data_IF_056497181287
#
_entry.id   IF_056497181287
#
_cell.length_a   1.000
_cell.length_b   1.000
_cell.length_c   1.000
_cell.angle_alpha   90.00
_cell.angle_beta   90.00
_cell.angle_gamma   90.00
#
_symmetry.space_group_name_H-M   'P 1'
#
loop_
_entity.id
_entity.type
_entity.pdbx_description
1 polymer ?
#
# COMPACT_ATOMS: atom_id res chain seq x y z
N UNK A 1 -29.09 -28.89 28.33
CA UNK A 1 -27.93 -29.65 28.40
C UNK A 1 -26.90 -28.99 27.05
N UNK A 2 -25.22 -29.21 27.40
CA UNK A 2 -24.39 -28.45 26.20
C UNK A 2 -24.24 -29.82 25.94
N UNK A 3 -24.60 -30.02 24.53
CA UNK A 3 -23.53 -30.75 23.37
C UNK A 3 -21.96 -30.95 24.02
N UNK A 4 -22.04 -32.72 24.38
CA UNK A 4 -20.61 -32.52 24.66
C UNK A 4 -19.96 -32.72 23.30
N UNK A 5 -18.98 -32.33 22.53
CA UNK A 5 -18.22 -32.71 21.64
C UNK A 5 -17.28 -33.51 22.14
N UNK A 6 -17.57 -34.72 21.81
CA UNK A 6 -16.02 -35.72 22.62
C UNK A 6 -14.78 -35.66 21.99
N UNK A 7 -15.15 -35.22 20.89
CA UNK A 7 -13.79 -35.13 20.31
C UNK A 7 -13.39 -33.94 19.55
N UNK A 8 -13.47 -32.91 20.83
CA UNK A 8 -13.32 -31.23 20.83
C UNK A 8 -11.48 -30.99 21.89
N UNK A 9 -10.43 -30.77 21.19
CA UNK A 9 -9.46 -30.51 21.45
C UNK A 9 -8.94 -28.84 21.85
N UNK A 10 -9.86 -28.59 22.69
CA UNK A 10 -9.54 -27.10 23.10
C UNK A 10 -8.11 -26.35 22.81
N UNK A 11 -7.50 -26.83 23.52
CA UNK A 11 -5.78 -26.73 24.01
C UNK A 11 -5.20 -26.60 22.30
N UNK A 12 -5.64 -27.13 21.58
CA UNK A 12 -5.42 -26.66 20.06
C UNK A 12 -5.60 -25.60 19.48
N UNK A 13 -6.55 -24.83 19.92
CA UNK A 13 -6.50 -23.21 19.21
C UNK A 13 -5.16 -22.63 20.43
N UNK A 14 -5.41 -22.44 21.41
CA UNK A 14 -4.32 -21.70 22.49
C UNK A 14 -2.97 -22.16 21.88
N UNK A 15 -2.71 -23.25 21.79
CA UNK A 15 -1.23 -23.81 20.86
C UNK A 15 -1.03 -22.68 19.64
N UNK A 16 -2.30 -23.07 18.63
CA UNK A 16 -1.57 -22.60 17.54
C UNK A 16 -1.94 -20.92 17.40
N UNK A 17 -2.97 -20.64 18.56
CA UNK A 17 -2.50 -18.91 18.60
C UNK A 17 -1.03 -18.44 18.99
N UNK A 18 -0.31 -19.13 20.23
CA UNK A 18 0.84 -18.92 20.73
C UNK A 18 1.82 -19.11 19.59
N UNK A 19 1.70 -20.40 18.53
CA UNK A 19 2.62 -20.52 18.34
C UNK A 19 2.94 -19.53 16.58
N UNK A 20 1.48 -18.55 16.66
CA UNK A 20 1.68 -17.31 15.78
C UNK A 20 2.02 -15.86 16.81
N UNK A 21 2.58 -16.12 18.03
CA UNK A 21 2.11 -15.14 18.56
C UNK A 21 1.24 -13.81 18.84
N UNK A 22 -0.36 -14.13 18.93
CA UNK A 22 -1.30 -13.59 19.37
C UNK A 22 -1.95 -13.79 20.56
N UNK A 23 -2.73 -12.33 21.11
CA UNK A 23 -2.95 -12.08 21.95
C UNK A 23 -4.18 -12.61 21.98
N UNK A 24 -5.35 -12.85 23.18
CA UNK A 24 -6.93 -12.73 22.82
C UNK A 24 -7.10 -12.50 22.37
N UNK A 25 -6.55 -10.84 22.85
CA UNK A 25 -7.66 -9.90 21.99
C UNK A 25 -7.32 -9.41 20.30
N UNK A 26 -5.85 -9.67 20.06
CA UNK A 26 -5.49 -9.92 18.52
C UNK A 26 -6.17 -10.75 18.05
N UNK A 27 -6.84 -12.03 18.39
CA UNK A 27 -7.15 -13.06 18.30
C UNK A 27 -8.26 -12.55 17.55
N UNK A 28 -9.66 -11.91 18.85
CA UNK A 28 -10.88 -11.79 18.40
C UNK A 28 -11.02 -10.55 17.29
N UNK A 29 -10.29 -10.08 17.52
CA UNK A 29 -10.24 -8.84 16.14
C UNK A 29 -9.93 -9.40 14.67
N UNK A 30 -8.49 -9.57 14.64
CA UNK A 30 -8.52 -10.68 13.31
C UNK A 30 -9.68 -11.59 13.05
N UNK A 31 -10.45 -12.49 13.98
CA UNK A 31 -11.37 -13.50 13.59
C UNK A 31 -12.60 -12.31 13.40
N UNK A 32 -12.90 -11.28 13.36
CA UNK A 32 -13.91 -10.06 13.21
C UNK A 32 -13.58 -9.54 11.51
N UNK A 33 -12.02 -9.33 11.49
CA UNK A 33 -12.04 -9.23 10.40
C UNK A 33 -12.00 -10.11 8.95
N UNK A 34 -11.91 -11.53 9.55
CA UNK A 34 -12.13 -12.45 8.65
C UNK A 34 -13.47 -12.70 8.62
N UNK A 35 -14.36 -12.79 9.17
CA UNK A 35 -15.29 -12.50 9.61
C UNK A 35 -16.69 -11.55 8.12
N UNK A 36 -15.79 -10.52 8.31
CA UNK A 36 -16.80 -9.23 7.72
C UNK A 36 -16.43 -9.26 6.46
N UNK A 37 -14.96 -9.56 5.73
CA UNK A 37 -13.84 -9.37 4.49
C UNK A 37 -15.15 -11.16 4.23
N UNK A 38 -15.84 -11.81 4.65
CA UNK A 38 -16.18 -13.58 3.79
C UNK A 38 -17.70 -13.27 4.54
N UNK A 39 -17.98 -11.98 4.41
CA UNK A 39 -19.47 -11.84 4.48
C UNK A 39 -20.43 -12.79 5.84
N UNK A 40 -19.70 -12.31 7.23
CA UNK A 40 -20.66 -13.47 8.09
C UNK A 40 -20.43 -12.89 9.16
N UNK A 41 -20.85 -12.33 10.22
CA UNK A 41 -20.38 -11.66 11.36
C UNK A 41 -20.72 -12.67 13.08
N UNK A 42 -19.57 -12.37 13.64
CA UNK A 42 -19.27 -12.85 15.28
C UNK A 42 -18.79 -11.80 15.98
N UNK A 43 -19.04 -11.93 16.77
CA UNK A 43 -19.24 -11.13 18.27
C UNK A 43 -18.11 -12.01 19.36
N UNK A 44 -16.66 -11.76 18.37
CA UNK A 44 -15.65 -12.17 18.90
C UNK A 44 -14.72 -11.31 20.11
N UNK A 45 -14.41 -11.41 21.14
CA UNK A 45 -14.05 -10.89 22.46
C UNK A 45 -12.83 -11.59 23.14
N UNK A 46 -11.96 -11.12 23.62
CA UNK A 46 -11.02 -11.96 24.50
C UNK A 46 -11.93 -13.22 25.23
N UNK A 47 -13.00 -12.60 25.73
CA UNK A 47 -14.20 -13.70 26.60
C UNK A 47 -14.76 -14.92 25.74
N UNK A 48 -14.66 -14.38 24.54
CA UNK A 48 -15.31 -15.70 23.86
C UNK A 48 -14.07 -16.58 23.55
N UNK A 49 -13.13 -16.01 23.31
CA UNK A 49 -11.85 -16.06 23.05
C UNK A 49 -11.18 -17.63 23.80
N UNK A 50 -11.43 -16.60 24.70
CA UNK A 50 -10.42 -17.43 26.00
C UNK A 50 -11.93 -19.21 26.69
N UNK A 51 -12.91 -18.53 26.42
CA UNK A 51 -14.13 -19.56 26.27
C UNK A 51 -14.04 -20.56 25.55
N UNK A 52 -13.40 -20.61 24.15
CA UNK A 52 -13.41 -21.19 23.49
C UNK A 52 -11.89 -22.26 23.97
N UNK A 53 -10.82 -21.48 24.48
CA UNK A 53 -9.52 -21.96 24.30
C UNK A 53 -9.73 -23.02 25.57
N UNK A 54 -10.33 -22.26 26.74
CA UNK A 54 -10.81 -23.53 27.90
C UNK A 54 -11.74 -24.70 27.95
N UNK A 55 -12.03 -24.89 26.84
CA UNK A 55 -13.42 -25.84 26.44
C UNK A 55 -14.40 -25.21 26.90
N UNK A 56 -14.88 -24.31 27.84
CA UNK A 56 -16.40 -24.22 28.26
C UNK A 56 -17.44 -23.65 27.37
N UNK A 57 -17.15 -23.30 26.28
CA UNK A 57 -17.71 -23.22 24.69
C UNK A 57 -17.44 -23.78 23.60
N UNK A 58 -17.80 -24.44 23.04
CA UNK A 58 -18.03 -25.11 21.80
C UNK A 58 -18.27 -23.88 20.78
N UNK A 59 -17.47 -23.94 19.93
CA UNK A 59 -17.17 -22.54 18.47
C UNK A 59 -18.29 -22.84 18.04
N UNK A 60 -19.10 -22.22 17.49
CA UNK A 60 -19.82 -22.11 15.97
C UNK A 60 -19.24 -22.36 15.44
N UNK A 61 -20.22 -22.83 14.07
CA UNK A 61 -20.32 -22.54 12.52
C UNK A 61 -18.82 -21.55 12.08
N UNK A 62 -19.64 -20.43 12.33
CA UNK A 62 -18.69 -19.17 11.72
C UNK A 62 -17.72 -19.12 12.37
N UNK A 63 -17.31 -19.15 13.97
CA UNK A 63 -16.09 -19.17 14.52
C UNK A 63 -15.36 -20.21 13.78
N UNK A 64 -15.66 -21.61 13.82
CA UNK A 64 -14.71 -22.62 13.31
C UNK A 64 -14.20 -21.95 12.02
N UNK A 65 -15.30 -21.50 11.20
CA UNK A 65 -14.31 -21.16 9.39
C UNK A 65 -13.62 -20.20 9.53
N UNK A 66 -13.82 -18.86 11.04
CA UNK A 66 -12.97 -17.80 11.04
C UNK A 66 -11.49 -18.33 11.80
N UNK A 67 -11.70 -19.49 12.35
CA UNK A 67 -10.37 -20.23 13.31
C UNK A 67 -9.96 -20.63 11.92
N UNK A 68 -10.47 -21.55 10.93
CA UNK A 68 -9.54 -22.00 9.91
C UNK A 68 -9.10 -21.47 8.86
N UNK A 69 -9.76 -19.81 8.55
CA UNK A 69 -8.65 -18.92 8.00
C UNK A 69 -7.76 -18.37 8.62
N UNK A 70 -7.94 -18.47 9.60
CA UNK A 70 -7.03 -17.07 10.58
C UNK A 70 -5.41 -18.41 10.79
N UNK A 71 -5.79 -19.75 11.26
CA UNK A 71 -4.27 -20.35 11.65
C UNK A 71 -4.07 -21.33 9.81
N UNK A 72 -4.68 -20.86 9.36
CA UNK A 72 -4.33 -22.29 7.69
C UNK A 72 -4.70 -23.87 8.37
N UNK A 73 -5.33 -23.91 8.83
CA UNK A 73 -5.64 -25.49 9.10
C UNK A 73 -6.93 -26.33 9.39
N UNK A 74 -7.48 -27.03 8.76
CA UNK A 74 -8.68 -27.86 8.45
C UNK A 74 -9.22 -27.76 9.91
N UNK A 75 -10.52 -27.92 10.22
CA UNK A 75 -11.71 -28.50 11.75
C UNK A 75 -11.07 -29.40 12.34
N UNK A 76 -10.46 -30.64 11.73
CA UNK A 76 -9.67 -31.46 12.36
C UNK A 76 -8.05 -31.56 13.31
N UNK A 77 -7.54 -30.31 12.22
CA UNK A 77 -6.26 -29.99 12.92
C UNK A 77 -6.64 -28.90 13.77
N UNK A 78 -7.89 -28.15 14.23
CA UNK A 78 -8.07 -27.07 15.14
C UNK A 78 -8.70 -27.86 16.20
N UNK A 79 -8.58 -29.43 16.13
CA UNK A 79 -9.49 -30.16 17.19
C UNK A 79 -10.68 -30.02 17.66
N UNK A 80 -11.67 -29.31 16.46
CA UNK A 80 -13.30 -29.43 16.43
C UNK A 80 -13.88 -30.81 16.46
N UNK A 81 -13.46 -31.46 15.72
CA UNK A 81 -13.40 -32.48 15.19
C UNK A 81 -12.58 -33.69 15.00
N UNK A 82 -13.10 -35.02 14.86
CA UNK A 82 -12.10 -36.28 14.14
C UNK A 82 -11.74 -36.11 13.02
N UNK A 83 -10.51 -36.56 12.36
CA UNK A 83 -10.09 -36.56 11.29
C UNK A 83 -11.14 -37.48 10.54
N UNK A 84 -11.11 -37.04 9.40
CA UNK A 84 -12.05 -38.04 8.37
C UNK A 84 -11.14 -39.04 7.51
N UNK A 85 -11.49 -40.19 6.74
CA UNK A 85 -10.67 -40.92 6.52
C UNK A 85 -9.76 -40.57 5.30
N UNK A 86 -8.32 -40.51 5.52
CA UNK A 86 -7.34 -39.53 3.77
C UNK A 86 -7.09 -38.30 4.56
N UNK A 87 -7.75 -37.45 5.57
CA UNK A 87 -7.25 -36.06 5.95
C UNK A 87 -6.16 -35.96 7.26
N UNK A 88 -5.95 -37.79 7.61
CA UNK A 88 -4.70 -37.95 8.20
C UNK A 88 -3.41 -37.97 7.56
N UNK A 89 -3.17 -37.80 6.40
CA UNK A 89 -2.08 -37.89 5.79
C UNK A 89 -1.29 -36.15 6.18
N UNK A 90 -0.15 -36.49 6.49
CA UNK A 90 0.51 -35.70 7.13
C UNK A 90 0.90 -34.51 6.08
N UNK A 91 0.63 -33.59 6.25
CA UNK A 91 0.82 -32.51 5.42
C UNK A 91 2.65 -32.41 5.08
N UNK A 92 2.53 -32.51 4.57
CA UNK A 92 4.65 -32.84 5.17
C UNK A 92 5.05 -31.69 5.76
N UNK A 93 5.85 -32.62 6.67
CA UNK A 93 6.05 -30.78 7.33
C UNK A 93 7.44 -30.41 6.77
N UNK A 94 6.61 -29.27 5.72
CA UNK A 94 8.27 -28.70 4.87
C UNK A 94 8.92 -28.45 6.34
N UNK A 95 9.82 -28.69 6.41
CA UNK A 95 11.23 -28.35 7.33
C UNK A 95 10.61 -26.77 7.36
N UNK A 96 10.89 -25.93 8.24
CA UNK A 96 10.85 -24.84 8.41
C UNK A 96 11.58 -24.23 8.00
N UNK A 97 11.87 -23.90 6.92
CA UNK A 97 13.36 -23.25 6.10
C UNK A 97 14.51 -23.17 7.10
N UNK A 98 15.59 -23.24 7.72
CA UNK A 98 16.45 -22.84 8.28
C UNK A 98 16.98 -21.78 7.42
N UNK A 99 16.95 -20.78 7.83
CA UNK A 99 16.66 -19.30 7.56
C UNK A 99 17.46 -19.25 5.85
N UNK A 100 17.56 -20.14 5.35
CA UNK A 100 17.86 -20.13 3.71
C UNK A 100 16.63 -18.80 2.89
N UNK A 101 17.47 -18.20 2.32
CA UNK A 101 16.59 -17.35 1.50
C UNK A 101 15.79 -17.77 0.30
N UNK A 102 14.58 -17.86 0.95
CA UNK A 102 13.09 -18.49 -0.54
C UNK A 102 13.38 -17.43 -1.30
N UNK A 103 14.53 -17.47 -2.28
CA UNK A 103 14.77 -16.76 -3.28
C UNK A 103 13.64 -17.15 -3.52
N UNK A 104 12.85 -16.46 -4.74
CA UNK A 104 11.76 -16.61 -5.14
C UNK A 104 11.83 -17.22 -6.85
N UNK A 105 11.41 -18.02 -7.57
CA UNK A 105 12.00 -18.58 -9.03
C UNK A 105 12.14 -17.17 -9.95
N UNK A 106 13.37 -16.96 -10.36
CA UNK A 106 13.84 -15.88 -11.04
C UNK A 106 13.14 -15.91 -12.16
N UNK A 107 12.30 -16.69 -12.79
CA UNK A 107 11.49 -16.56 -14.31
C UNK A 107 10.25 -17.26 -14.13
N UNK A 108 9.45 -16.29 -14.88
CA UNK A 108 8.21 -16.20 -14.83
C UNK A 108 7.30 -17.08 -15.17
N UNK A 109 8.08 -18.33 -15.93
CA UNK A 109 7.32 -19.52 -16.06
C UNK A 109 7.80 -20.52 -14.73
N UNK A 110 8.73 -20.22 -14.13
CA UNK A 110 8.39 -21.31 -13.04
C UNK A 110 7.38 -20.68 -12.20
N UNK A 111 6.92 -19.64 -11.99
CA UNK A 111 5.95 -18.82 -10.90
C UNK A 111 4.85 -19.53 -11.80
N UNK A 112 4.71 -19.28 -13.34
CA UNK A 112 3.38 -19.48 -13.57
C UNK A 112 3.04 -20.88 -13.58
N UNK A 113 3.85 -21.99 -13.74
CA UNK A 113 3.82 -23.39 -13.22
C UNK A 113 3.71 -24.15 -11.96
N UNK A 114 4.36 -23.28 -10.61
CA UNK A 114 3.62 -23.35 -9.38
C UNK A 114 2.62 -22.90 -9.05
N UNK A 115 1.41 -21.29 -9.69
CA UNK A 115 0.31 -21.46 -9.60
C UNK A 115 -0.56 -22.35 -10.86
N UNK A 116 0.14 -23.03 -11.72
CA UNK A 116 -0.77 -23.81 -12.72
C UNK A 116 -0.81 -25.11 -11.68
N UNK A 117 -0.29 -25.84 -10.72
CA UNK A 117 -0.08 -26.82 -10.00
C UNK A 117 -1.06 -26.47 -9.11
N UNK A 118 -1.69 -25.81 -8.32
CA UNK A 118 -2.57 -24.91 -7.66
C UNK A 118 -3.83 -25.28 -7.97
N UNK A 119 -3.85 -25.14 -9.48
CA UNK A 119 -5.23 -24.56 -9.98
C UNK A 119 -6.00 -26.39 -10.74
N UNK A 120 -5.31 -27.60 -10.36
CA UNK A 120 -5.79 -29.22 -10.46
C UNK A 120 -6.92 -29.28 -10.27
N UNK A 121 -8.33 -28.26 -9.80
CA UNK A 121 -9.14 -28.49 -8.78
C UNK A 121 -10.17 -27.57 -8.86
N UNK A 122 -10.01 -26.05 -10.10
CA UNK A 122 -11.05 -25.21 -10.34
C UNK A 122 -11.43 -24.56 -11.91
N UNK A 123 -12.27 -25.39 -12.06
CA UNK A 123 -12.31 -24.70 -13.41
C UNK A 123 -13.20 -23.44 -13.99
N UNK A 124 -12.67 -22.36 -13.05
CA UNK A 124 -12.73 -20.89 -13.29
C UNK A 124 -12.34 -20.11 -14.28
N UNK A 125 -12.29 -19.52 -14.95
CA UNK A 125 -11.80 -18.36 -15.58
C UNK A 125 -11.30 -17.13 -15.44
N UNK A 126 -12.04 -16.70 -13.92
CA UNK A 126 -11.40 -15.75 -13.29
C UNK A 126 -10.15 -16.67 -12.57
N UNK A 127 -9.37 -17.45 -12.38
CA UNK A 127 -8.41 -18.15 -11.63
C UNK A 127 -7.41 -18.11 -13.09
N UNK A 128 -7.77 -18.14 -14.22
CA UNK A 128 -6.76 -17.41 -14.81
C UNK A 128 -6.48 -15.95 -15.30
N UNK A 129 -7.33 -15.05 -15.10
CA UNK A 129 -7.22 -13.82 -15.45
C UNK A 129 -6.76 -13.71 -13.89
N UNK A 130 -6.58 -13.89 -12.47
CA UNK A 130 -5.83 -13.74 -11.29
C UNK A 130 -4.23 -14.17 -11.30
N UNK A 131 -4.50 -15.82 -12.20
CA UNK A 131 -2.77 -16.22 -12.57
C UNK A 131 -2.08 -15.05 -13.41
N UNK A 132 -2.78 -14.66 -14.31
CA UNK A 132 -1.58 -13.76 -15.19
C UNK A 132 -1.74 -12.80 -14.39
N UNK A 133 -2.59 -11.84 -13.54
CA UNK A 133 -1.91 -10.49 -12.76
C UNK A 133 -1.12 -11.21 -11.68
N UNK A 134 -1.35 -11.75 -11.13
CA UNK A 134 -0.03 -12.12 -9.99
C UNK A 134 1.21 -12.66 -10.76
N UNK A 135 1.44 -13.14 -12.03
CA UNK A 135 2.42 -13.35 -12.30
C UNK A 135 3.23 -11.95 -13.42
N UNK A 136 2.27 -11.28 -13.91
CA UNK A 136 2.46 -9.95 -14.55
C UNK A 136 2.71 -8.82 -13.52
N UNK A 137 2.12 -8.91 -11.90
CA UNK A 137 2.57 -8.30 -10.41
C UNK A 137 4.39 -8.61 -10.79
N UNK A 138 4.25 -10.23 -10.51
CA UNK A 138 5.69 -10.43 -10.00
C UNK A 138 6.56 -10.40 -10.98
N UNK A 139 6.23 -10.16 -12.03
CA UNK A 139 7.25 -9.80 -13.34
C UNK A 139 8.07 -8.80 -13.38
N UNK A 140 6.63 -7.77 -12.90
CA UNK A 140 7.29 -5.92 -12.99
C UNK A 140 8.22 -6.00 -11.83
N UNK A 141 7.72 -6.79 -10.48
CA UNK A 141 8.73 -6.52 -9.26
C UNK A 141 10.05 -6.94 -9.53
N UNK A 142 10.03 -8.10 -10.22
CA UNK A 142 11.56 -8.71 -10.73
C UNK A 142 12.19 -8.56 -11.63
N UNK A 143 11.40 -7.49 -12.97
CA UNK A 143 11.79 -6.24 -13.87
C UNK A 143 12.62 -5.12 -13.30
N UNK A 144 12.18 -4.84 -11.86
CA UNK A 144 12.40 -3.74 -11.40
C UNK A 144 13.41 -3.68 -10.57
N UNK A 145 13.60 -4.98 -10.36
CA UNK A 145 14.99 -5.51 -9.21
C UNK A 145 15.99 -5.41 -9.89
N UNK A 146 16.77 -4.13 -10.38
CA UNK A 146 17.93 -3.55 -10.53
C UNK A 146 19.14 -4.28 -9.89
N UNK A 147 19.98 -4.71 -9.58
CA UNK A 147 21.21 -4.97 -9.33
C UNK A 147 21.68 -3.45 -8.17
N UNK A 148 21.43 -2.63 -8.42
CA UNK A 148 21.85 -1.38 -8.23
C UNK A 148 21.00 -1.27 -6.74
N UNK A 149 20.18 -1.79 -6.49
CA UNK A 149 18.88 -1.43 -5.15
C UNK A 149 17.94 -0.81 -5.55
N UNK A 150 16.47 -0.54 -4.66
CA UNK A 150 15.72 0.52 -4.72
C UNK A 150 16.17 2.04 -5.65
N UNK A 151 14.82 2.12 -6.36
CA UNK A 151 14.45 3.40 -6.85
C UNK A 151 13.41 4.26 -5.90
N UNK A 152 13.52 5.32 -5.80
CA UNK A 152 13.07 6.43 -5.52
C UNK A 152 12.92 7.20 -6.13
N UNK A 153 11.07 7.78 -6.83
CA UNK A 153 10.23 8.60 -7.47
C UNK A 153 9.40 9.43 -6.41
N UNK A 154 10.13 11.14 -7.32
CA UNK A 154 9.96 11.94 -6.45
C UNK A 154 8.82 13.10 -7.04
N UNK A 155 7.27 12.38 -7.39
CA UNK A 155 6.39 13.40 -8.17
C UNK A 155 5.89 14.68 -7.59
N UNK A 156 6.47 15.81 -8.22
CA UNK A 156 6.05 17.20 -7.59
C UNK A 156 5.46 18.04 -8.65
N UNK A 157 4.75 18.87 -8.35
CA UNK A 157 3.99 19.74 -9.17
C UNK A 157 2.59 20.17 -8.33
N UNK A 158 2.44 21.67 -8.80
CA UNK A 158 1.17 22.45 -8.38
C UNK A 158 -0.13 21.32 -7.96
N UNK A 159 -1.37 21.94 -7.65
CA UNK A 159 -2.41 21.56 -7.42
C UNK A 159 -3.32 21.58 -8.95
N UNK A 160 -3.60 20.52 -9.32
CA UNK A 160 -4.28 20.82 -10.74
C UNK A 160 -3.25 20.76 -11.62
N UNK A 161 -1.87 20.09 -11.27
CA UNK A 161 -0.87 19.74 -12.68
C UNK A 161 -0.87 18.59 -13.42
N UNK A 162 -1.69 17.26 -12.48
CA UNK A 162 -1.64 15.89 -13.19
C UNK A 162 -0.84 15.16 -12.30
N UNK A 163 -0.05 15.77 -10.94
CA UNK A 163 1.26 14.94 -10.81
C UNK A 163 0.49 13.13 -10.36
N UNK A 164 -0.71 13.21 -9.43
CA UNK A 164 -1.18 12.39 -9.30
C UNK A 164 -1.59 10.79 -10.25
N UNK A 165 -2.14 12.06 -11.18
CA UNK A 165 -2.61 11.24 -12.58
C UNK A 165 -1.26 9.99 -13.20
N UNK A 166 0.02 11.21 -13.15
CA UNK A 166 1.30 10.96 -13.95
C UNK A 166 1.99 10.05 -12.31
N UNK A 167 1.91 10.15 -11.33
CA UNK A 167 2.38 9.28 -10.36
C UNK A 167 1.68 7.71 -10.60
N UNK A 168 0.35 7.91 -10.97
CA UNK A 168 -0.75 6.40 -11.77
C UNK A 168 -0.10 5.75 -12.66
N UNK A 169 0.55 6.38 -13.68
CA UNK A 169 1.19 5.84 -15.22
C UNK A 169 2.22 5.42 -14.53
N UNK A 170 3.17 5.98 -13.96
CA UNK A 170 4.09 5.31 -12.95
C UNK A 170 4.21 3.93 -12.31
N UNK A 171 3.46 3.81 -11.56
CA UNK A 171 2.69 2.97 -10.49
C UNK A 171 2.50 1.76 -11.50
N UNK A 172 1.33 2.12 -12.55
CA UNK A 172 0.94 1.14 -14.05
C UNK A 172 2.30 0.26 -14.41
N UNK A 173 3.23 1.21 -14.80
CA UNK A 173 4.04 1.22 -15.82
C UNK A 173 5.26 0.06 -14.91
N UNK A 174 5.49 0.57 -13.15
CA UNK A 174 6.45 -0.20 -12.59
C UNK A 174 5.99 -1.45 -11.76
N UNK A 175 4.52 -1.36 -11.22
CA UNK A 175 4.45 -1.93 -10.33
C UNK A 175 4.53 -1.44 -8.97
N UNK A 176 5.17 -0.59 -8.64
CA UNK A 176 6.07 0.31 -7.68
C UNK A 176 4.28 0.70 -6.35
N UNK A 177 4.93 0.80 -5.38
CA UNK A 177 3.54 1.42 -4.39
C UNK A 177 3.53 2.71 -4.61
N UNK A 178 2.65 3.28 -4.78
CA UNK A 178 2.57 4.83 -4.86
C UNK A 178 2.52 5.48 -3.59
N UNK A 179 3.02 6.62 -2.81
CA UNK A 179 2.97 6.74 -1.46
C UNK A 179 2.35 8.12 -2.13
N UNK A 180 1.12 8.59 -1.66
CA UNK A 180 0.54 10.02 -2.04
C UNK A 180 0.53 10.37 -0.24
N UNK A 181 0.76 11.57 -0.73
CA UNK A 181 0.87 12.45 0.87
C UNK A 181 -0.50 12.54 1.41
N UNK A 182 -1.74 12.90 0.81
CA UNK A 182 -2.99 13.37 0.82
C UNK A 182 -3.57 11.76 1.52
N UNK A 183 -3.41 11.10 1.16
CA UNK A 183 -3.77 9.66 0.85
C UNK A 183 -3.78 8.57 2.55
N UNK A 184 -2.55 9.22 2.55
CA UNK A 184 -1.92 8.78 3.97
C UNK A 184 -2.12 9.72 4.98
N UNK A 185 -2.34 10.59 4.71
CA UNK A 185 -2.72 11.99 6.22
C UNK A 185 -4.04 12.61 6.29
N UNK A 186 -4.83 12.39 5.06
CA UNK A 186 -6.07 13.13 4.83
C UNK A 186 -6.97 13.74 6.03
N UNK A 187 -7.55 12.29 6.82
CA UNK A 187 -8.42 12.29 7.60
C UNK A 187 -8.05 12.85 8.83
N UNK A 188 -6.54 12.31 9.54
CA UNK A 188 -5.58 12.41 10.43
C UNK A 188 -5.60 14.46 10.52
N UNK A 189 -5.15 14.66 9.72
CA UNK A 189 -4.63 16.15 9.58
C UNK A 189 -6.00 17.31 9.89
N UNK A 190 -7.23 16.87 9.00
CA UNK A 190 -8.55 17.52 8.93
C UNK A 190 -8.74 17.44 10.57
N UNK A 191 -8.69 16.18 10.88
CA UNK A 191 -8.99 16.06 12.49
C UNK A 191 -8.02 16.59 13.16
N UNK A 192 -6.66 17.04 12.97
CA UNK A 192 -5.93 17.74 13.80
C UNK A 192 -6.02 18.98 13.37
N UNK A 193 -6.35 19.42 12.18
CA UNK A 193 -6.63 20.73 12.42
C UNK A 193 -7.23 21.71 12.89
N UNK A 194 -8.82 20.63 13.27
CA UNK A 194 -10.24 21.24 13.79
C UNK A 194 -9.48 21.29 15.25
N UNK A 195 -8.70 19.93 16.00
CA UNK A 195 -8.20 19.99 17.00
C UNK A 195 -7.30 21.45 17.47
N UNK A 196 -6.73 21.87 16.44
CA UNK A 196 -5.93 23.05 16.75
C UNK A 196 -6.78 24.38 16.88
N UNK A 197 -8.15 24.43 16.64
CA UNK A 197 -8.96 25.34 16.26
C UNK A 197 -9.03 25.71 14.86
N UNK A 198 -8.44 25.58 13.46
CA UNK A 198 -8.66 25.56 12.32
C UNK A 198 -9.56 25.01 11.45
N UNK A 199 -9.78 25.01 10.70
CA UNK A 199 -10.62 24.57 9.23
C UNK A 199 -10.11 23.75 9.07
N UNK A 200 -11.08 22.05 8.68
CA UNK A 200 -10.63 20.20 8.08
C UNK A 200 -9.57 20.90 6.94
N UNK A 201 -10.62 21.76 6.26
CA UNK A 201 -9.80 21.32 4.54
C UNK A 201 -8.88 22.96 4.52
N UNK A 202 -8.25 23.32 5.61
CA UNK A 202 -7.46 24.26 5.30
C UNK A 202 -6.46 23.96 4.98
N UNK A 203 -5.58 24.60 3.90
CA UNK A 203 -4.17 23.75 3.51
C UNK A 203 -2.96 25.37 3.20
N UNK A 204 -3.69 26.24 3.46
CA UNK A 204 -3.02 28.19 3.47
C UNK A 204 -2.94 28.66 4.43
N UNK A 205 -3.08 28.41 5.70
CA UNK A 205 -3.27 29.08 6.77
C UNK A 205 -1.62 28.92 7.33
N UNK A 206 -0.95 29.70 8.00
CA UNK A 206 0.34 29.69 8.78
C UNK A 206 -0.15 28.34 9.81
N UNK A 207 -0.77 28.46 10.63
CA UNK A 207 -1.40 27.04 11.77
C UNK A 207 -0.61 25.48 10.75
N UNK A 208 -1.66 25.54 9.66
CA UNK A 208 -1.15 24.36 8.48
C UNK A 208 0.49 24.36 8.13
N UNK A 209 0.81 25.37 7.56
CA UNK A 209 2.50 25.34 6.86
C UNK A 209 2.85 25.42 8.07
N UNK A 210 3.33 25.55 9.23
CA UNK A 210 4.11 25.34 10.64
C UNK A 210 3.78 24.51 11.23
N UNK A 211 2.98 23.56 10.94
CA UNK A 211 2.49 23.05 12.18
C UNK A 211 2.19 21.50 11.62
N UNK A 212 0.98 21.14 10.96
CA UNK A 212 0.67 19.97 10.39
C UNK A 212 1.39 19.34 9.32
N UNK A 213 1.79 20.66 8.36
CA UNK A 213 2.76 20.32 6.83
C UNK A 213 3.81 19.68 6.84
N UNK A 214 4.45 20.21 8.13
CA UNK A 214 5.57 19.12 8.51
C UNK A 214 5.45 17.99 8.73
N UNK A 215 4.42 17.44 9.29
CA UNK A 215 4.17 16.27 10.35
C UNK A 215 3.79 15.47 9.03
N UNK A 216 2.82 15.86 8.10
CA UNK A 216 2.40 15.21 6.49
C UNK A 216 3.74 14.59 5.76
N UNK A 217 4.65 15.53 5.64
CA UNK A 217 5.94 15.19 5.04
C UNK A 217 6.82 13.87 5.41
N UNK A 218 6.60 14.44 7.06
CA UNK A 218 7.07 13.65 7.94
C UNK A 218 6.84 12.00 7.79
N UNK A 219 5.39 11.94 8.08
CA UNK A 219 4.49 10.61 7.10
C UNK A 219 4.90 9.87 6.29
N UNK A 220 4.59 10.83 4.97
CA UNK A 220 5.23 10.38 3.64
C UNK A 220 6.72 10.00 3.68
N UNK A 221 7.69 10.40 3.55
CA UNK A 221 9.14 10.48 4.18
C UNK A 221 9.31 8.69 4.76
N UNK A 222 8.92 8.29 6.45
CA UNK A 222 8.94 7.07 6.74
C UNK A 222 8.32 6.07 5.96
N UNK A 223 7.47 6.41 5.33
CA UNK A 223 6.59 5.39 4.68
C UNK A 223 7.55 5.19 3.72
N UNK A 224 8.31 6.20 3.03
CA UNK A 224 8.90 5.61 1.87
C UNK A 224 10.41 4.82 1.99
N UNK A 225 11.11 5.41 3.63
CA UNK A 225 12.24 4.78 3.79
C UNK A 225 11.38 2.86 4.69
N UNK A 226 10.57 2.67 4.64
CA UNK A 226 10.23 1.65 5.50
C UNK A 226 9.91 0.61 4.17
N UNK A 227 9.88 0.99 3.26
CA UNK A 227 9.61 0.37 1.40
C UNK A 227 11.18 0.20 1.07
N UNK A 228 11.83 1.40 0.99
CA UNK A 228 13.12 1.55 0.37
C UNK A 228 14.23 0.71 1.14
N UNK A 229 13.98 0.57 2.79
CA UNK A 229 14.63 -0.62 3.50
C UNK A 229 14.36 -2.18 3.66
N UNK A 230 13.58 -2.00 2.96
CA UNK A 230 12.57 -3.62 2.01
C UNK A 230 13.64 -4.09 0.74
N UNK A 231 14.09 -3.25 0.45
CA UNK A 231 14.66 -3.27 -0.95
C UNK A 231 13.55 -2.71 -2.06
N UNK A 232 12.13 -2.31 -1.57
CA UNK A 232 10.99 -2.00 -2.36
C UNK A 232 11.18 -0.44 -3.13
N UNK A 233 10.93 -0.41 -4.39
CA UNK A 233 10.99 0.95 -5.29
C UNK A 233 9.67 1.90 -4.79
N UNK A 234 10.01 2.88 -4.64
CA UNK A 234 8.25 3.72 -4.26
C UNK A 234 8.28 4.72 -5.15
N UNK A 235 7.24 5.75 -5.21
CA UNK A 235 6.65 6.61 -6.15
C UNK A 235 5.78 7.44 -4.85
N UNK A 236 6.72 8.53 -4.60
CA UNK A 236 5.99 9.67 -3.57
C UNK A 236 5.58 11.00 -4.61
N UNK A 237 3.77 10.45 -4.24
CA UNK A 237 3.38 11.80 -4.73
C UNK A 237 3.07 12.80 -3.50
N UNK A 238 3.44 14.52 -3.87
CA UNK A 238 2.94 15.32 -3.22
C UNK A 238 3.74 16.39 -3.98
N UNK A 239 3.33 17.51 -3.43
CA UNK A 239 3.09 18.81 -3.78
C UNK A 239 5.29 19.63 -4.21
N UNK A 240 6.00 18.94 -3.29
CA UNK A 240 6.95 19.22 -3.32
C UNK A 240 7.53 20.57 -3.23
N UNK A 241 7.08 21.62 -3.56
CA UNK A 241 7.50 22.70 -3.73
C UNK A 241 8.92 23.25 -3.11
N UNK A 242 8.26 23.58 -1.88
CA UNK A 242 9.25 24.48 -0.79
C UNK A 242 10.53 23.15 -0.54
N UNK A 243 10.50 21.80 -0.46
CA UNK A 243 11.25 20.92 -0.82
C UNK A 243 12.10 20.80 -2.03
N UNK A 244 11.38 21.31 -3.06
CA UNK A 244 12.39 21.39 -4.23
C UNK A 244 12.99 22.37 -4.88
N UNK A 245 12.52 23.30 -3.98
CA UNK A 245 13.12 24.72 -4.33
C UNK A 245 14.36 24.83 -3.25
N UNK A 246 14.85 24.20 -1.98
CA UNK A 246 15.75 23.95 -1.32
C UNK A 246 17.09 23.09 -2.14
N UNK A 247 18.09 23.64 -1.87
CA UNK A 247 19.46 22.75 -2.62
C UNK A 247 19.54 21.93 -1.40
N UNK A 248 19.76 22.58 -0.28
CA UNK A 248 20.22 21.37 0.86
C UNK A 248 19.39 20.99 1.22
N UNK A 249 18.08 20.78 1.17
CA UNK A 249 17.16 19.77 1.72
C UNK A 249 17.17 18.76 0.39
N UNK A 250 17.13 18.88 -0.73
CA UNK A 250 17.89 17.96 -2.56
C UNK A 250 19.22 17.12 -1.87
N UNK A 251 19.87 18.02 -1.62
CA UNK A 251 21.29 17.57 -1.03
C UNK A 251 21.21 16.44 0.12
N UNK A 252 20.27 17.15 1.04
CA UNK A 252 20.46 15.91 1.91
C UNK A 252 19.77 14.29 1.86
N UNK A 253 18.74 14.73 1.00
CA UNK A 253 17.91 13.18 0.88
C UNK A 253 18.70 12.60 -0.13
N UNK A 254 19.48 13.07 -1.23
CA UNK A 254 20.25 12.42 -2.35
C UNK A 254 21.40 11.50 -1.58
N UNK A 255 21.65 12.69 -0.38
CA UNK A 255 22.85 11.78 0.28
C UNK A 255 22.64 10.65 1.09
N UNK A 256 21.61 11.04 1.60
CA UNK A 256 20.82 9.61 2.47
C UNK A 256 19.91 8.36 1.75
N UNK A 257 19.55 8.86 0.23
CA UNK A 257 19.27 7.73 -0.51
C UNK A 257 20.94 6.81 -1.38
N UNK A 258 22.05 8.14 -1.34
CA UNK A 258 23.00 7.18 -1.99
C UNK A 258 24.01 6.02 -0.74
N UNK A 259 24.01 6.65 0.66
CA UNK A 259 24.39 5.97 1.58
C UNK A 259 23.47 4.44 1.55
N UNK A 260 21.86 4.65 1.07
CA UNK A 260 21.08 3.17 1.54
C UNK A 260 21.48 2.50 0.02
N UNK A 261 21.89 2.58 -0.73
CA UNK A 261 22.11 2.18 -2.41
C UNK A 261 20.62 2.60 -2.79
N UNK A 262 19.84 3.87 -2.66
CA UNK A 262 18.54 4.42 -3.47
C UNK A 262 18.73 4.95 -4.16
N UNK A 263 18.77 4.53 -6.10
CA UNK A 263 18.66 5.91 -6.94
C UNK A 263 17.34 6.56 -6.44
N UNK A 264 17.49 7.90 -7.16
CA UNK A 264 16.27 8.98 -7.11
C UNK A 264 16.14 9.58 -8.30
N UNK A 265 15.08 9.79 -8.66
CA UNK A 265 14.78 10.16 -9.56
C UNK A 265 13.65 11.85 -9.34
N UNK A 266 13.89 12.53 -9.73
CA UNK A 266 12.36 13.63 -9.45
C UNK A 266 12.07 14.22 -10.48
N UNK A 267 10.74 14.46 -10.25
CA UNK A 267 10.29 14.46 -12.07
C UNK A 267 9.34 15.60 -11.22
N UNK A 268 8.86 16.68 -11.89
CA UNK A 268 7.96 17.86 -12.14
C UNK A 268 7.14 18.16 -12.82
N UNK A 269 6.14 17.76 -12.38
CA UNK A 269 4.37 17.69 -13.14
C UNK A 269 3.64 19.12 -13.40
N UNK A 270 3.89 19.89 -14.63
CA UNK A 270 3.47 21.37 -15.02
C UNK A 270 2.21 20.89 -15.71
N UNK A 271 1.72 22.45 -15.76
CA UNK A 271 0.89 22.36 -17.00
C UNK A 271 0.43 24.09 -17.01
N UNK A 272 -0.18 24.30 -18.11
CA UNK A 272 -0.66 25.94 -18.34
C UNK A 272 -1.89 26.25 -16.89
N UNK A 273 -1.95 27.69 -17.04
CA UNK A 273 -2.96 27.92 -15.92
C UNK A 273 -4.20 27.80 -16.22
N UNK A 274 -4.93 27.66 -18.20
CA UNK A 274 -5.94 26.84 -18.57
C UNK A 274 -6.05 25.65 -17.65
N UNK A 275 -5.53 24.90 -18.49
CA UNK A 275 -5.48 23.20 -17.95
C UNK A 275 -5.74 23.04 -16.67
N UNK A 276 -4.68 23.94 -15.92
CA UNK A 276 -4.34 23.65 -14.43
C UNK A 276 -6.17 24.27 -13.89
N UNK A 277 -6.80 24.97 -14.00
CA UNK A 277 -7.92 25.22 -13.74
C UNK A 277 -9.21 24.27 -14.22
N UNK A 278 -9.14 24.01 -15.68
CA UNK A 278 -9.84 22.69 -16.01
C UNK A 278 -10.08 20.98 -14.83
N UNK A 279 -8.91 20.98 -14.51
CA UNK A 279 -8.46 19.95 -13.98
C UNK A 279 -9.02 19.82 -12.60
N UNK A 280 -8.59 21.64 -11.80
CA UNK A 280 -9.20 21.66 -10.13
C UNK A 280 -10.86 21.48 -10.75
N UNK A 281 -11.10 21.86 -11.38
CA UNK A 281 -12.70 22.57 -11.43
C UNK A 281 -13.29 20.73 -11.90
N UNK A 282 -12.78 20.19 -12.63
CA UNK A 282 -13.67 18.23 -12.81
C UNK A 282 -13.15 18.15 -11.88
N UNK A 283 -11.84 18.09 -10.68
CA UNK A 283 -11.83 17.26 -9.78
C UNK A 283 -12.84 17.75 -8.75
N UNK A 284 -13.56 19.18 -8.38
CA UNK A 284 -14.15 19.17 -7.92
C UNK A 284 -14.17 18.89 -6.53
N UNK A 285 -12.73 18.71 -5.51
CA UNK A 285 -12.35 18.79 -4.07
C UNK A 285 -12.59 20.08 -3.66
N UNK A 286 -13.29 19.61 -2.24
CA UNK A 286 -13.42 21.24 -1.17
C UNK A 286 -12.34 21.50 -1.01
N UNK A 287 -11.64 21.12 -0.38
CA UNK A 287 -9.78 21.51 -0.32
C UNK A 287 -9.88 22.76 -1.79
N UNK A 288 -9.88 22.73 -2.66
CA UNK A 288 -9.98 23.81 -3.98
C UNK A 288 -10.71 24.67 -3.89
N UNK A 289 -11.95 24.79 -3.15
CA UNK A 289 -13.45 25.74 -3.42
C UNK A 289 -12.83 27.28 -3.23
N UNK A 290 -11.64 27.24 -2.62
CA UNK A 290 -10.96 29.03 -2.26
C UNK A 290 -10.10 29.00 -3.18
N UNK A 291 -9.57 28.10 -4.54
CA UNK A 291 -8.68 28.20 -5.24
C UNK A 291 -9.99 28.90 -6.19
N UNK A 292 -10.67 28.43 -6.62
CA UNK A 292 -11.70 28.78 -7.50
C UNK A 292 -12.63 30.02 -7.52
N UNK A 293 -13.13 30.16 -6.15
CA UNK A 293 -13.40 31.50 -5.59
C UNK A 293 -12.56 32.49 -5.82
N UNK A 294 -10.93 32.69 -5.47
CA UNK A 294 -9.90 33.30 -5.35
C UNK A 294 -9.13 32.92 -7.00
N UNK A 295 -9.76 32.66 -8.16
CA UNK A 295 -8.72 32.04 -9.21
C UNK A 295 -7.79 33.08 -9.30
N UNK A 296 -7.78 34.46 -9.61
CA UNK A 296 -6.85 35.32 -9.91
C UNK A 296 -5.71 35.60 -9.30
N UNK A 297 -6.39 35.48 -7.41
CA UNK A 297 -4.99 35.17 -6.59
C UNK A 297 -4.19 34.25 -6.41
N UNK A 298 -4.48 33.35 -6.73
CA UNK A 298 -4.32 31.69 -6.40
C UNK A 298 -3.13 31.53 -7.82
N UNK A 299 -3.46 31.83 -8.84
CA UNK A 299 -2.89 31.63 -10.15
C UNK A 299 -2.00 33.30 -10.22
N UNK A 300 -1.41 34.37 -9.46
CA UNK A 300 -0.68 35.29 -9.69
C UNK A 300 -0.09 34.69 -8.48
N UNK A 301 -0.11 33.63 -7.72
CA UNK A 301 0.67 33.31 -6.72
C UNK A 301 1.53 32.28 -7.26
N UNK A 302 1.36 31.59 -8.42
CA UNK A 302 2.23 30.40 -9.02
C UNK A 302 3.30 30.95 -9.83
N UNK A 303 4.30 29.95 -9.84
CA UNK A 303 5.68 30.51 -10.24
C UNK A 303 5.99 29.09 -11.27
N UNK A 304 4.59 29.51 -12.67
CA UNK A 304 4.67 28.34 -13.89
C UNK A 304 6.27 27.98 -14.30
N UNK A 305 7.42 28.82 -14.30
CA UNK A 305 8.70 28.43 -14.41
C UNK A 305 9.60 27.53 -13.46
N UNK A 306 8.83 27.83 -12.29
CA UNK A 306 9.62 26.86 -11.05
C UNK A 306 10.55 25.60 -11.67
N UNK A 307 11.20 25.42 -11.44
CA UNK A 307 12.14 23.85 -11.86
C UNK A 307 12.57 23.56 -10.60
N UNK A 308 12.72 22.47 -10.06
CA UNK A 308 13.32 21.37 -9.01
C UNK A 308 15.47 22.28 -8.83
N UNK A 309 15.53 22.35 -7.82
CA UNK A 309 17.30 21.95 -7.39
C UNK A 309 17.59 20.86 -7.64
N UNK A 310 18.81 20.76 -8.86
CA UNK A 310 19.25 19.60 -9.18
C UNK A 310 18.65 18.68 -10.41
N UNK A 311 19.18 17.87 -10.21
CA UNK A 311 19.04 17.10 -12.01
C UNK A 311 17.28 16.58 -11.65
N UNK A 312 16.60 17.03 -12.44
CA UNK A 312 14.97 16.90 -12.57
C UNK A 312 14.51 16.37 -14.03
N UNK A 313 13.31 15.82 -13.89
CA UNK A 313 12.75 15.66 -15.42
C UNK A 313 11.54 16.66 -15.44
N UNK A 314 11.67 17.43 -16.21
CA UNK A 314 10.23 18.04 -16.67
C UNK A 314 9.22 17.11 -17.33
N UNK A 315 7.56 17.63 -17.10
CA UNK A 315 6.81 16.96 -17.79
C UNK A 315 5.49 17.93 -17.92
N UNK A 316 4.95 17.63 -19.16
CA UNK A 316 4.01 18.93 -19.41
C UNK A 316 2.55 18.01 -19.42
N UNK A 317 1.62 18.63 -18.75
CA UNK A 317 0.62 17.90 -18.53
C UNK A 317 -0.53 18.99 -19.20
N UNK A 318 -0.16 19.97 -20.11
CA UNK A 318 -1.18 20.65 -20.72
C UNK A 318 -2.06 20.21 -21.46
N UNK A 319 -3.37 20.76 -21.63
CA UNK A 319 -4.83 20.40 -22.53
C UNK A 319 -3.92 19.98 -24.08
N UNK A 320 -3.26 21.27 -24.64
CA UNK A 320 -2.27 21.25 -25.93
C UNK A 320 -1.12 20.68 -25.83
N UNK A 321 -1.16 19.56 -24.72
CA UNK A 321 0.49 19.39 -24.96
C UNK A 321 1.07 17.89 -25.86
N UNK A 322 2.23 18.43 -26.75
CA UNK A 322 2.31 17.48 -27.83
C UNK A 322 2.68 15.85 -27.64
N UNK A 323 3.16 15.20 -26.26
CA UNK A 323 3.17 14.38 -25.97
C UNK A 323 1.81 13.83 -24.83
N UNK A 324 1.53 12.78 -24.60
CA UNK A 324 0.40 11.98 -24.02
C UNK A 324 1.23 11.41 -22.58
N UNK A 325 0.68 12.16 -21.60
CA UNK A 325 1.42 12.10 -20.17
C UNK A 325 1.80 10.13 -19.80
N UNK A 326 1.09 9.70 -20.30
CA UNK A 326 1.29 7.93 -20.54
C UNK A 326 2.99 7.87 -20.96
N UNK A 327 3.20 8.33 -22.01
CA UNK A 327 4.05 8.26 -22.68
C UNK A 327 5.80 9.21 -22.42
N UNK A 328 4.99 10.26 -21.69
CA UNK A 328 5.85 10.86 -21.00
C UNK A 328 6.43 10.09 -19.78
N UNK A 329 5.45 8.84 -19.25
CA UNK A 329 5.67 8.45 -17.84
C UNK A 329 6.69 7.18 -18.57
N UNK A 330 6.54 6.67 -19.99
CA UNK A 330 7.57 5.22 -20.14
C UNK A 330 8.83 5.89 -20.93
N UNK A 331 9.03 7.57 -20.87
CA UNK A 331 9.93 8.13 -21.60
C UNK A 331 10.99 8.41 -20.35
N UNK A 332 10.44 8.52 -19.34
CA UNK A 332 11.07 8.60 -17.64
C UNK A 332 11.63 7.65 -17.63
N UNK A 333 10.92 6.41 -17.85
CA UNK A 333 11.37 5.23 -16.75
C UNK A 333 12.27 4.24 -18.25
N UNK A 334 12.24 5.24 -19.65
CA UNK A 334 13.62 4.52 -20.46
C UNK A 334 14.38 4.96 -20.92
N UNK A 335 14.20 6.55 -19.97
CA UNK A 335 15.86 7.54 -20.38
C UNK A 335 17.10 7.18 -19.74
N UNK A 336 16.85 5.93 -19.16
CA UNK A 336 18.42 6.00 -18.40
C UNK A 336 18.87 6.62 -17.42
N UNK A 337 17.82 7.32 -16.62
CA UNK A 337 18.31 7.78 -15.57
C UNK A 337 17.48 6.90 -13.77
N UNK A 338 17.15 5.96 -13.89
CA UNK A 338 16.59 4.94 -13.40
C UNK A 338 17.62 4.28 -12.82
#
# INVERSE_FOLDING_TARGET
MARKHPDWKPDLLRMHREEIGLTLEDTGEKLREIAERHGFNIAANFQTIWGHEKGSVYPGPHYRRAYCRLYRRNEAQLGFRKALPGEDAPVESVPAPASAERRLPDQPDAVRKALSSIREGTDDVDSEALCNRVVNAWSRHTAGASTDGPTVILVGGYAGSGKSEFAKFLGGLTGWPILDKDSLTRPLVDQLLVSLGGEAHDRSSDLYRQKVRPLEYRCLMEAAWDNLDCGISAILDAPFIAEFSQSEWMQRFQNRCRSKRVSVATIWVGCDLESMREYIEFRGAARDAWKMEAWEEYASGLDLKFRPQGPHFVVDNSLGAAVALVDEARDVLSGGGL
#
